data_IF_737295214338
#
_entry.id   IF_737295214338
#
_cell.length_a   1.000
_cell.length_b   1.000
_cell.length_c   1.000
_cell.angle_alpha   90.00
_cell.angle_beta   90.00
_cell.angle_gamma   90.00
#
_symmetry.space_group_name_H-M   'P 1'
#
loop_
_entity.id
_entity.type
_entity.pdbx_description
1 polymer ?
#
# COMPACT_ATOMS: atom_id res chain seq x y z
N UNK A 1 0.18 -21.11 -14.10
CA UNK A 1 0.13 -20.10 -13.09
C UNK A 1 -1.20 -19.90 -12.64
N UNK A 2 -1.56 -19.77 -11.54
CA UNK A 2 -2.83 -19.49 -10.97
C UNK A 2 -3.75 -18.03 -11.80
N UNK A 3 -4.92 -18.37 -13.03
CA UNK A 3 -5.63 -17.40 -13.23
C UNK A 3 -6.00 -16.03 -12.47
N UNK A 4 -6.47 -16.74 -11.58
CA UNK A 4 -7.15 -15.49 -10.42
C UNK A 4 -6.10 -14.96 -9.88
N UNK A 5 -4.78 -15.59 -9.88
CA UNK A 5 -3.41 -14.40 -9.59
C UNK A 5 -3.38 -13.60 -10.25
N UNK A 6 -3.06 -13.78 -11.73
CA UNK A 6 -3.06 -12.84 -13.19
C UNK A 6 -3.82 -11.71 -12.89
N UNK A 7 -4.95 -11.80 -12.71
CA UNK A 7 -5.84 -10.73 -12.86
C UNK A 7 -5.91 -10.06 -11.88
N UNK A 8 -5.35 -10.75 -10.49
CA UNK A 8 -5.31 -9.68 -9.30
C UNK A 8 -3.76 -8.96 -9.64
N UNK A 9 -3.07 -9.40 -10.10
CA UNK A 9 -2.05 -8.66 -10.21
C UNK A 9 -2.26 -7.75 -11.46
N UNK A 10 -2.42 -7.67 -12.46
CA UNK A 10 -3.47 -6.78 -13.02
C UNK A 10 -4.61 -5.56 -12.53
N UNK A 11 -5.18 -5.91 -12.01
CA UNK A 11 -6.04 -5.11 -11.23
C UNK A 11 -5.12 -4.26 -9.94
N UNK A 12 -4.04 -4.90 -8.86
CA UNK A 12 -3.47 -3.82 -8.35
C UNK A 12 -2.93 -3.02 -9.66
N UNK A 13 -1.77 -3.39 -10.48
CA UNK A 13 -1.37 -2.60 -11.61
C UNK A 13 -2.02 -1.24 -12.02
N UNK A 14 -3.34 -1.88 -12.36
CA UNK A 14 -4.08 -0.53 -12.74
C UNK A 14 -4.43 0.50 -10.87
N UNK A 15 -4.42 0.13 -10.16
CA UNK A 15 -4.81 0.56 -8.72
C UNK A 15 -3.60 1.97 -8.87
N UNK A 16 -2.43 1.31 -8.98
CA UNK A 16 -1.23 1.57 -8.60
C UNK A 16 -0.75 2.57 -9.54
N UNK A 17 -1.52 2.53 -10.62
CA UNK A 17 -0.83 3.44 -11.94
C UNK A 17 -2.42 4.80 -11.58
N UNK A 18 -3.50 4.46 -11.33
CA UNK A 18 -4.39 5.22 -11.22
C UNK A 18 -3.98 6.04 -9.67
N UNK A 19 -3.64 5.82 -8.85
CA UNK A 19 -3.29 6.45 -7.21
C UNK A 19 -1.94 6.84 -7.49
N UNK A 20 -0.89 6.69 -8.50
CA UNK A 20 0.00 7.03 -8.73
C UNK A 20 1.06 6.51 -7.64
N UNK A 21 0.73 5.32 -6.95
CA UNK A 21 1.99 4.72 -6.27
C UNK A 21 2.92 3.94 -7.05
N UNK A 22 4.00 5.20 -6.55
CA UNK A 22 5.43 4.70 -7.56
C UNK A 22 6.71 4.41 -6.16
N UNK A 23 6.24 4.90 -5.04
CA UNK A 23 6.91 4.78 -3.93
C UNK A 23 8.20 5.63 -3.52
N UNK A 24 7.78 7.11 -4.64
CA UNK A 24 8.32 7.93 -4.41
C UNK A 24 8.30 8.53 -3.55
N UNK A 25 8.79 10.01 -2.62
CA UNK A 25 8.31 11.15 -2.16
C UNK A 25 7.72 11.95 -3.21
N UNK A 26 6.27 12.36 -2.61
CA UNK A 26 5.71 13.24 -3.86
C UNK A 26 5.77 14.42 -2.64
N UNK A 27 5.24 15.73 -2.98
CA UNK A 27 4.90 17.11 -2.47
C UNK A 27 3.50 16.66 -2.53
N UNK A 28 2.73 16.57 -0.84
CA UNK A 28 1.46 16.51 -1.23
C UNK A 28 0.83 18.21 -0.18
N UNK A 29 0.61 19.06 -0.62
CA UNK A 29 -0.08 20.13 -0.53
C UNK A 29 -1.39 19.96 -0.06
N UNK A 30 -2.34 19.04 0.25
CA UNK A 30 -3.35 18.84 1.13
C UNK A 30 -3.35 19.26 2.07
N UNK A 31 -2.28 19.27 3.14
CA UNK A 31 -2.69 20.29 4.10
C UNK A 31 -1.97 21.55 4.41
N UNK A 32 -1.70 21.85 3.60
CA UNK A 32 -1.84 23.19 2.74
C UNK A 32 -3.49 24.14 2.83
N UNK A 33 -3.74 23.11 1.80
CA UNK A 33 -5.40 23.49 1.32
C UNK A 33 -6.39 22.85 2.51
N UNK A 34 -6.20 21.87 3.41
CA UNK A 34 -7.25 21.49 3.93
C UNK A 34 -6.82 22.34 5.49
N UNK A 35 -6.26 22.89 5.77
CA UNK A 35 -5.52 23.34 7.36
C UNK A 35 -4.98 24.83 7.00
N UNK A 36 -5.25 25.34 6.53
CA UNK A 36 -4.38 27.09 5.77
C UNK A 36 -3.82 28.11 7.20
N UNK A 37 -4.56 27.95 8.09
CA UNK A 37 -4.33 28.64 9.47
C UNK A 37 -3.45 28.44 10.22
N UNK A 38 -3.69 26.84 10.22
CA UNK A 38 -2.42 25.57 10.99
C UNK A 38 -1.08 25.74 9.95
N UNK A 39 -1.10 25.82 9.03
CA UNK A 39 0.09 26.09 8.44
C UNK A 39 1.37 27.60 8.71
N UNK A 40 -0.42 28.54 8.58
CA UNK A 40 0.08 30.04 9.03
C UNK A 40 0.70 29.93 10.31
N UNK A 41 0.11 29.16 11.12
CA UNK A 41 0.21 29.35 12.44
C UNK A 41 1.86 28.53 12.99
N UNK A 42 2.25 27.42 12.07
CA UNK A 42 3.20 26.98 12.34
C UNK A 42 4.40 27.64 11.81
N UNK A 43 4.00 28.25 10.53
CA UNK A 43 5.41 29.23 10.25
C UNK A 43 5.97 30.68 11.08
N UNK A 44 4.82 31.30 11.88
CA UNK A 44 4.59 32.34 12.65
C UNK A 44 5.35 32.05 14.07
N UNK A 45 5.14 31.14 14.22
CA UNK A 45 5.39 30.42 16.15
C UNK A 45 6.76 30.08 15.42
N UNK A 46 7.32 29.42 14.36
CA UNK A 46 8.43 28.96 14.21
C UNK A 46 9.73 30.45 14.27
N UNK A 47 9.29 31.37 13.43
CA UNK A 47 9.64 32.80 13.65
C UNK A 47 9.79 33.74 14.68
N UNK A 48 8.68 33.56 15.53
CA UNK A 48 8.77 33.88 16.80
C UNK A 48 9.54 33.16 17.76
N UNK A 49 10.11 31.95 17.75
CA UNK A 49 10.44 30.91 18.66
C UNK A 49 12.44 31.59 17.71
N UNK A 50 12.78 31.55 16.66
CA UNK A 50 13.83 31.58 16.41
C UNK A 50 14.70 32.73 16.48
N UNK A 51 13.58 34.11 16.47
CA UNK A 51 13.86 35.24 17.34
C UNK A 51 13.72 35.20 18.36
N UNK A 52 13.16 34.64 19.83
CA UNK A 52 13.59 34.88 20.97
C UNK A 52 14.81 33.80 21.02
N UNK A 53 15.29 32.99 20.16
CA UNK A 53 16.25 32.17 20.74
C UNK A 53 17.31 32.78 20.50
N UNK A 54 17.26 33.23 19.29
CA UNK A 54 18.65 34.51 18.98
C UNK A 54 19.42 35.36 19.83
N UNK A 55 18.24 36.27 20.41
CA UNK A 55 18.23 37.52 21.48
C UNK A 55 18.27 36.64 22.97
N UNK A 56 17.98 35.31 23.05
CA UNK A 56 17.87 34.99 24.13
C UNK A 56 19.54 34.24 24.70
N UNK A 57 20.48 34.80 25.74
CA UNK A 57 21.57 34.95 26.23
C UNK A 57 22.41 33.59 26.11
N UNK A 58 21.31 32.65 26.59
CA UNK A 58 21.28 31.25 27.29
C UNK A 58 21.54 29.89 26.47
N UNK A 59 21.15 30.72 24.79
CA UNK A 59 20.86 30.05 23.68
C UNK A 59 22.14 30.21 22.67
N UNK A 60 22.83 28.95 22.29
CA UNK A 60 23.94 29.12 21.14
C UNK A 60 23.40 29.56 19.92
N UNK A 61 23.94 29.14 19.12
CA UNK A 61 24.01 29.43 17.16
C UNK A 61 23.65 27.55 16.95
N UNK A 62 24.10 26.84 18.24
CA UNK A 62 24.16 25.60 17.65
C UNK A 62 22.43 25.22 18.12
N UNK A 63 22.17 25.49 19.22
CA UNK A 63 20.95 25.88 19.27
C UNK A 63 19.61 26.03 18.67
N UNK A 64 20.14 26.69 17.73
CA UNK A 64 19.25 27.51 17.03
C UNK A 64 18.96 26.95 15.65
N UNK A 65 20.39 25.52 14.82
CA UNK A 65 20.20 25.21 14.37
C UNK A 65 19.44 23.69 14.43
N UNK A 66 19.82 23.00 15.42
CA UNK A 66 19.38 22.17 15.83
C UNK A 66 17.63 22.45 16.37
N UNK A 67 17.06 23.68 16.57
CA UNK A 67 15.66 23.75 16.41
C UNK A 67 15.48 23.85 14.62
N UNK A 68 15.92 24.80 14.22
CA UNK A 68 15.78 24.76 12.71
C UNK A 68 15.54 23.11 12.19
N UNK A 69 16.69 22.58 12.15
CA UNK A 69 16.75 21.59 11.39
C UNK A 69 15.53 20.45 12.30
N UNK A 70 14.93 20.68 13.26
CA UNK A 70 13.26 19.69 13.93
C UNK A 70 12.58 20.62 13.41
N UNK A 71 12.66 21.62 12.94
CA UNK A 71 11.23 22.80 12.11
C UNK A 71 11.05 22.10 11.04
N UNK A 72 12.16 21.86 10.18
CA UNK A 72 12.50 21.13 8.87
C UNK A 72 11.50 19.96 8.26
N UNK A 73 12.17 18.93 9.37
CA UNK A 73 12.11 17.71 9.50
C UNK A 73 10.33 17.04 9.79
N UNK A 74 9.76 17.83 11.02
CA UNK A 74 8.54 18.09 10.73
C UNK A 74 7.59 18.82 9.83
N UNK A 75 8.10 19.86 9.37
CA UNK A 75 7.52 20.25 8.16
C UNK A 75 7.51 19.36 6.83
N UNK A 76 8.89 18.60 6.38
CA UNK A 76 8.55 17.72 5.72
C UNK A 76 8.16 16.51 5.86
N UNK A 77 8.03 15.75 7.14
CA UNK A 77 6.60 15.09 7.61
C UNK A 77 5.19 15.62 7.10
N UNK A 78 4.98 16.27 7.20
CA UNK A 78 3.53 16.74 6.88
C UNK A 78 3.08 17.41 5.63
N UNK A 79 4.31 17.92 5.21
CA UNK A 79 3.90 18.16 3.50
C UNK A 79 4.57 17.19 2.36
N UNK A 80 5.59 15.96 2.43
CA UNK A 80 5.71 14.79 2.00
C UNK A 80 5.12 13.78 2.04
N UNK A 81 4.33 12.92 1.26
CA UNK A 81 4.15 11.84 1.26
C UNK A 81 4.37 10.98 0.61
N UNK A 82 4.63 9.49 0.94
CA UNK A 82 5.23 7.92 0.03
C UNK A 82 3.68 7.14 -0.25
N UNK A 83 3.66 6.98 -1.44
CA UNK A 83 2.61 6.25 -1.51
C UNK A 83 3.20 5.22 -2.05
N UNK A 84 2.95 4.13 -1.14
CA UNK A 84 3.66 2.69 -1.56
C UNK A 84 2.95 2.19 -2.66
N UNK A 85 3.74 1.04 -3.13
CA UNK A 85 3.20 0.32 -4.03
C UNK A 85 2.74 -0.99 -3.40
N UNK A 86 1.34 -1.23 -3.79
CA UNK A 86 1.30 -2.63 -3.89
C UNK A 86 1.66 -3.72 -4.55
N UNK A 87 1.51 -4.07 -3.84
CA UNK A 87 2.15 -6.11 -4.67
C UNK A 87 1.46 -7.21 -4.03
N UNK A 88 1.03 -8.05 -4.94
CA UNK A 88 0.31 -9.04 -4.46
C UNK A 88 1.20 -9.90 -3.44
N UNK A 89 2.53 -10.12 -3.48
CA UNK A 89 3.21 -11.15 -2.53
C UNK A 89 3.32 -10.50 -1.38
N UNK A 90 2.92 -9.13 -1.04
CA UNK A 90 2.85 -8.67 0.11
C UNK A 90 1.50 -8.75 0.89
N UNK A 91 0.74 -9.22 0.22
CA UNK A 91 -0.76 -9.85 0.85
C UNK A 91 -0.80 -10.77 2.10
N UNK A 92 0.09 -11.69 2.32
CA UNK A 92 0.34 -12.73 3.57
C UNK A 92 1.34 -12.25 4.07
N UNK A 93 1.88 -11.33 4.21
CA UNK A 93 3.14 -10.79 4.85
C UNK A 93 2.91 -10.17 6.18
N UNK A 94 2.94 -10.39 7.57
CA UNK A 94 2.82 -9.50 8.38
C UNK A 94 4.42 -9.42 9.20
N UNK A 95 5.40 -8.94 8.21
CA UNK A 95 6.75 -9.07 8.53
C UNK A 95 6.34 -7.10 8.97
N UNK A 96 7.46 -6.95 9.96
CA UNK A 96 7.19 -5.58 10.52
C UNK A 96 7.66 -4.37 9.35
N UNK A 97 8.71 -5.34 8.44
CA UNK A 97 9.56 -4.72 7.61
C UNK A 97 8.62 -4.43 6.57
N UNK A 98 7.43 -4.82 5.73
CA UNK A 98 6.64 -4.73 5.50
C UNK A 98 5.14 -4.59 6.20
N UNK A 99 4.70 -4.05 7.17
CA UNK A 99 3.48 -3.20 7.46
C UNK A 99 2.76 -2.22 6.90
N UNK A 100 3.93 -1.60 6.36
CA UNK A 100 3.90 -0.19 5.89
C UNK A 100 3.07 -0.76 4.90
N UNK A 101 3.46 -1.24 3.67
CA UNK A 101 2.93 -1.96 2.57
C UNK A 101 1.87 -2.73 2.58
N UNK A 102 2.16 -3.78 3.79
CA UNK A 102 1.08 -5.26 3.53
C UNK A 102 -0.45 -4.80 4.19
N UNK A 103 -0.23 -3.91 4.91
CA UNK A 103 -1.78 -3.66 5.59
C UNK A 103 -3.07 -3.39 4.39
N UNK A 104 -2.66 -2.59 3.30
CA UNK A 104 -3.52 -2.34 2.33
C UNK A 104 -4.88 -3.66 1.73
N UNK A 105 -4.44 -4.83 1.92
CA UNK A 105 -4.76 -5.76 1.58
C UNK A 105 -6.19 -6.19 2.23
N UNK A 106 -6.33 -5.89 3.38
CA UNK A 106 -7.51 -5.85 4.44
C UNK A 106 -8.72 -4.97 3.92
N UNK A 107 -8.53 -3.78 3.93
CA UNK A 107 -8.97 -2.50 3.40
C UNK A 107 -9.66 -2.30 1.50
N UNK A 108 -8.43 -2.70 0.85
CA UNK A 108 -8.31 -2.67 -0.34
C UNK A 108 -9.31 -2.95 -0.87
N UNK A 109 -10.50 -2.96 -1.92
CA UNK A 109 -11.45 -3.66 -2.78
C UNK A 109 -10.55 -4.18 -4.26
N UNK A 110 -10.95 -5.43 -4.65
CA UNK A 110 -11.10 -5.58 -5.98
C UNK A 110 -12.28 -4.53 -6.89
N UNK A 111 -11.75 -4.27 -7.72
CA UNK A 111 -12.40 -3.61 -8.60
C UNK A 111 -13.93 -4.62 -9.14
N UNK A 112 -14.59 -3.88 -9.27
CA UNK A 112 -16.27 -4.45 -10.13
C UNK A 112 -15.51 -5.29 -11.48
N UNK A 113 -14.61 -4.80 -12.36
CA UNK A 113 -14.42 -5.33 -13.58
C UNK A 113 -13.24 -7.09 -13.45
N UNK A 114 -12.47 -6.61 -12.37
CA UNK A 114 -11.60 -8.06 -11.85
C UNK A 114 -12.63 -8.89 -11.16
N UNK A 115 -13.63 -8.77 -10.73
CA UNK A 115 -14.16 -9.62 -9.46
C UNK A 115 -15.15 -10.14 -10.86
N UNK A 116 -16.30 -9.43 -12.10
CA UNK A 116 -16.84 -9.80 -13.11
C UNK A 116 -16.05 -10.82 -14.24
N UNK A 117 -14.46 -10.41 -14.21
CA UNK A 117 -13.38 -11.19 -14.98
C UNK A 117 -13.41 -12.51 -14.53
N UNK A 118 -13.00 -12.87 -12.95
CA UNK A 118 -13.30 -14.09 -12.23
C UNK A 118 -14.07 -14.93 -12.38
N UNK A 119 -15.46 -14.20 -12.43
CA UNK A 119 -16.87 -14.95 -12.17
C UNK A 119 -17.35 -15.67 -13.43
N UNK A 120 -16.76 -14.67 -14.74
CA UNK A 120 -17.05 -15.42 -15.86
C UNK A 120 -15.78 -16.62 -16.62
N UNK A 121 -14.72 -16.32 -15.64
CA UNK A 121 -13.45 -16.84 -16.46
C UNK A 121 -14.14 -18.65 -16.24
N UNK A 122 -14.08 -19.24 -17.59
CA UNK A 122 -14.25 -20.77 -17.57
C UNK A 122 -13.19 -21.94 -16.89
N UNK A 123 -12.55 -21.50 -16.73
CA UNK A 123 -11.02 -21.84 -15.66
C UNK A 123 -11.00 -21.89 -14.31
N UNK A 124 -12.09 -21.07 -14.08
CA UNK A 124 -12.03 -20.55 -11.92
C UNK A 124 -13.34 -21.65 -11.60
N UNK A 125 -13.10 -22.38 -10.61
CA UNK A 125 -13.52 -23.54 -10.19
C UNK A 125 -14.92 -22.58 -9.77
N UNK A 126 -16.30 -23.50 -9.86
CA UNK A 126 -17.65 -22.95 -9.03
C UNK A 126 -17.77 -22.72 -8.16
N UNK A 127 -16.71 -23.60 -7.18
CA UNK A 127 -16.90 -23.37 -5.79
C UNK A 127 -16.33 -22.46 -5.46
N UNK A 128 -15.30 -21.68 -5.87
CA UNK A 128 -14.64 -20.52 -5.61
C UNK A 128 -15.27 -19.22 -6.31
N UNK A 129 -16.45 -19.53 -7.34
CA UNK A 129 -17.08 -18.37 -7.68
C UNK A 129 -18.06 -17.90 -6.95
N UNK A 130 -18.71 -19.58 -6.08
CA UNK A 130 -19.69 -19.26 -5.23
C UNK A 130 -19.45 -18.27 -3.93
N UNK A 131 -18.23 -19.15 -3.24
CA UNK A 131 -17.40 -18.48 -2.32
C UNK A 131 -17.54 -17.42 -2.25
N UNK A 132 -16.79 -16.41 -3.50
CA UNK A 132 -17.08 -15.22 -3.84
C UNK A 132 -17.76 -14.22 -3.69
N UNK A 133 -19.12 -14.98 -4.64
CA UNK A 133 -20.56 -14.07 -4.49
C UNK A 133 -21.13 -13.98 -2.76
N UNK A 134 -20.79 -14.84 -2.28
CA UNK A 134 -21.13 -15.10 -0.77
C UNK A 134 -20.76 -14.15 0.21
N UNK A 135 -19.14 -13.56 -0.39
CA UNK A 135 -18.48 -13.19 0.56
C UNK A 135 -18.91 -11.22 0.11
N UNK A 136 -19.27 -10.95 -0.65
CA UNK A 136 -19.55 -10.13 -1.79
C UNK A 136 -21.51 -9.58 -1.45
N UNK A 137 -21.86 -10.62 -1.26
CA UNK A 137 -23.21 -10.40 -0.77
C UNK A 137 -23.32 -9.88 0.65
N UNK A 138 -22.00 -10.79 1.56
CA UNK A 138 -22.08 -10.43 3.21
C UNK A 138 -21.32 -9.47 3.40
N UNK A 139 -20.53 -8.87 2.49
CA UNK A 139 -19.59 -7.37 3.16
C UNK A 139 -19.89 -6.48 1.95
N UNK A 140 -20.84 -6.12 1.20
CA UNK A 140 -20.53 -6.04 -0.11
C UNK A 140 -20.22 -4.93 -0.59
N UNK A 141 -18.54 -6.18 -0.86
CA UNK A 141 -17.72 -6.20 -1.59
C UNK A 141 -16.62 -7.42 -0.74
N UNK A 142 -15.63 -7.05 -2.14
CA UNK A 142 -14.43 -8.09 -1.72
C UNK A 142 -13.17 -7.65 -2.11
N UNK A 143 -12.52 -7.77 -0.46
CA UNK A 143 -10.73 -6.97 -0.63
C UNK A 143 -9.95 -8.64 -1.28
N UNK A 144 -8.84 -7.76 -1.89
CA UNK A 144 -7.47 -8.81 -2.21
C UNK A 144 -7.73 -9.84 -1.20
N UNK A 145 -7.28 -9.73 0.33
CA UNK A 145 -7.19 -10.56 0.96
C UNK A 145 -7.97 -11.77 0.56
N UNK A 146 -8.99 -11.53 0.78
CA UNK A 146 -10.44 -12.26 1.41
C UNK A 146 -10.38 -13.43 -0.55
N UNK A 147 -9.80 -12.70 -1.66
CA UNK A 147 -10.07 -13.74 -2.80
C UNK A 147 -8.46 -14.30 -2.99
N UNK A 148 -7.45 -14.05 -2.23
CA UNK A 148 -6.31 -14.49 -1.59
C UNK A 148 -6.18 -15.99 -1.10
N UNK A 149 -7.23 -15.64 0.20
CA UNK A 149 -7.45 -16.56 1.06
C UNK A 149 -8.00 -17.61 0.62
N UNK A 150 -9.20 -17.35 -0.25
CA UNK A 150 -9.77 -18.63 -0.93
C UNK A 150 -9.08 -19.25 -2.22
N UNK A 151 -8.36 -18.17 -3.22
CA UNK A 151 -7.85 -19.26 -4.31
C UNK A 151 -6.15 -19.58 -4.37
N UNK A 152 -5.58 -18.45 -3.46
CA UNK A 152 -4.50 -18.64 -3.74
C UNK A 152 -3.43 -18.86 -2.35
N UNK A 153 -3.85 -19.30 -1.25
CA UNK A 153 -3.19 -19.89 -0.07
C UNK A 153 -3.19 -21.21 -0.09
N UNK A 154 -2.19 -21.19 0.48
CA UNK A 154 -1.45 -23.27 0.88
C UNK A 154 -2.75 -23.25 1.87
N UNK A 155 -3.39 -22.76 2.81
CA UNK A 155 -4.73 -23.22 3.73
C UNK A 155 -5.66 -23.25 2.70
N UNK A 156 -6.05 -22.62 1.35
CA UNK A 156 -7.42 -23.06 0.54
C UNK A 156 -7.27 -24.62 0.53
N UNK A 157 -8.74 -24.97 0.20
CA UNK A 157 -8.88 -26.25 -0.33
C UNK A 157 -8.46 -26.44 -1.56
N UNK A 158 -8.84 -25.27 -2.21
CA UNK A 158 -8.54 -25.12 -3.98
C UNK A 158 -7.40 -25.23 -4.16
N UNK A 159 -6.38 -25.00 -3.30
CA UNK A 159 -4.95 -24.50 -3.86
C UNK A 159 -4.15 -25.96 -4.08
N UNK A 160 -3.94 -25.88 -5.64
CA UNK A 160 -2.39 -26.62 -6.09
C UNK A 160 -1.76 -26.42 -6.23
N UNK A 161 -0.59 -27.10 -5.47
CA UNK A 161 0.61 -27.18 -5.59
C UNK A 161 1.14 -26.91 -6.74
N UNK A 162 1.69 -26.02 -7.63
CA UNK A 162 2.67 -25.95 -9.13
C UNK A 162 3.56 -27.11 -8.94
N UNK A 163 3.24 -28.19 -9.46
CA UNK A 163 4.37 -29.20 -9.79
C UNK A 163 4.97 -28.48 -10.86
N UNK A 164 6.44 -28.58 -10.43
CA UNK A 164 7.46 -28.15 -11.47
C UNK A 164 7.97 -29.41 -11.88
N UNK A 165 7.07 -29.37 -13.32
CA UNK A 165 8.04 -30.32 -14.15
C UNK A 165 9.61 -30.02 -14.38
N UNK A 166 9.89 -31.42 -13.45
CA UNK A 166 11.55 -31.79 -13.39
C UNK A 166 11.19 -32.44 -15.17
N UNK A 167 11.67 -31.19 -15.91
CA UNK A 167 12.35 -31.76 -17.31
C UNK A 167 13.61 -32.52 -17.01
N UNK A 168 13.46 -33.91 -16.76
CA UNK A 168 14.63 -34.91 -17.09
C UNK A 168 15.71 -34.46 -18.76
N UNK A 169 16.25 -33.46 -18.12
CA UNK A 169 17.81 -33.48 -19.21
C UNK A 169 18.27 -35.55 -18.92
N UNK A 170 17.93 -35.75 -19.91
CA UNK A 170 18.36 -37.01 -20.10
C UNK A 170 19.82 -36.41 -20.39
N UNK A 171 21.16 -36.84 -20.31
CA UNK A 171 22.32 -36.82 -20.70
C UNK A 171 22.23 -37.87 -21.62
N UNK A 172 22.72 -37.53 -22.47
CA UNK A 172 23.11 -38.23 -23.91
C UNK A 172 24.11 -38.52 -23.78
N UNK A 173 25.03 -39.91 -23.84
CA UNK A 173 26.33 -40.13 -23.64
C UNK A 173 27.66 -39.68 -25.01
#
# INVERSE_FOLDING_TARGET
MNIIKQILIQDLERINLAEHRDGKVHFNSIFIHQHPYLFLAMIITYVFLAVLMWYAPYFGVWSLLLFTALFFVMAAVLLFDIKPVYRFDDIDVLDLRVCYNGEWFVDEKVSQDAVNTILGHPNVPNEVKNEIKQIIIKKNGICFYDVFMIACSEQSPYFQPYQVEQKHVISAK
#
